data_IF_143622485634
#
_entry.id   IF_143622485634
#
_cell.length_a   1.000
_cell.length_b   1.000
_cell.length_c   1.000
_cell.angle_alpha   90.00
_cell.angle_beta   90.00
_cell.angle_gamma   90.00
#
_symmetry.space_group_name_H-M   'P 1'
#
loop_
_entity.id
_entity.type
_entity.pdbx_description
1 polymer ?
#
# COMPACT_ATOMS: atom_id res chain seq x y z
N UNK A 1 -4.49 -10.21 -13.91
CA UNK A 1 -4.52 -9.70 -13.44
C UNK A 1 -3.74 -8.92 -12.65
N UNK A 2 -3.57 -7.56 -12.39
CA UNK A 2 -2.60 -6.76 -11.65
C UNK A 2 -2.82 -6.11 -10.53
N UNK A 3 -2.05 -5.61 -9.41
CA UNK A 3 -2.07 -4.98 -8.02
C UNK A 3 -1.49 -4.13 -8.50
N UNK A 4 -2.38 -2.96 -7.58
CA UNK A 4 -1.56 -1.53 -8.17
C UNK A 4 -1.17 -0.75 -6.35
N UNK A 5 -0.56 -0.58 -6.07
CA UNK A 5 -0.22 -0.09 -4.85
C UNK A 5 0.22 1.32 -5.10
N UNK A 6 -0.54 2.32 -4.19
CA UNK A 6 -0.25 3.96 -4.38
C UNK A 6 -0.09 4.08 -2.73
N UNK A 7 0.60 4.87 -3.13
CA UNK A 7 1.15 5.92 -1.78
C UNK A 7 0.78 7.42 -1.72
N UNK A 8 -0.24 7.68 -0.76
CA UNK A 8 -1.09 8.73 -1.15
C UNK A 8 0.01 9.66 -0.94
N UNK A 9 0.65 9.93 0.11
CA UNK A 9 1.97 10.95 0.27
C UNK A 9 3.02 11.37 -0.58
N UNK A 10 2.91 10.81 -1.38
CA UNK A 10 3.75 10.94 -2.78
C UNK A 10 3.45 10.83 -3.77
N UNK A 11 2.58 10.54 -4.63
CA UNK A 11 1.83 10.18 -6.01
C UNK A 11 0.15 9.74 -5.66
N UNK A 12 -0.89 10.83 -5.67
CA UNK A 12 -2.12 10.51 -5.60
C UNK A 12 -2.77 9.83 -6.74
N UNK A 13 -2.71 10.05 -8.03
CA UNK A 13 -3.04 9.91 -8.99
C UNK A 13 -2.31 8.50 -9.85
N UNK A 14 -1.26 8.03 -9.72
CA UNK A 14 -0.37 6.92 -10.48
C UNK A 14 -0.03 6.04 -9.32
N UNK A 15 -0.59 4.80 -9.46
CA UNK A 15 0.57 3.89 -9.21
C UNK A 15 1.85 3.64 -8.54
N UNK A 16 2.45 4.04 -7.51
CA UNK A 16 4.20 3.51 -7.45
C UNK A 16 4.48 2.35 -7.92
N UNK A 17 3.98 1.18 -7.57
CA UNK A 17 3.74 0.11 -8.29
C UNK A 17 2.48 -0.75 -8.95
N UNK A 18 2.79 -1.55 -10.06
CA UNK A 18 1.59 -1.97 -10.73
C UNK A 18 2.68 -3.80 -11.05
N UNK A 19 2.23 -4.60 -10.21
CA UNK A 19 2.21 -5.64 -10.42
C UNK A 19 1.61 -6.87 -11.22
N UNK A 20 2.00 -7.51 -11.97
CA UNK A 20 1.39 -8.47 -12.35
C UNK A 20 1.05 -9.61 -11.68
N UNK A 21 -0.06 -10.40 -10.85
CA UNK A 21 0.52 -11.62 -10.30
C UNK A 21 -0.25 -12.96 -11.05
N UNK A 22 -1.69 -12.41 -11.71
CA UNK A 22 -1.94 -13.93 -12.18
C UNK A 22 -2.67 -13.87 -13.88
N UNK A 23 -2.57 -14.56 -13.96
CA UNK A 23 -2.59 -14.66 -15.67
C UNK A 23 -3.80 -13.62 -16.21
N UNK A 24 -3.92 -13.40 -17.50
CA UNK A 24 -4.96 -12.40 -17.70
C UNK A 24 -6.62 -13.13 -17.66
N UNK A 25 -6.66 -14.78 -17.65
CA UNK A 25 -8.02 -15.39 -17.29
C UNK A 25 -8.26 -15.31 -15.74
N UNK A 26 -7.74 -15.20 -14.90
CA UNK A 26 -7.85 -14.88 -13.67
C UNK A 26 -8.52 -13.71 -13.01
N UNK A 27 -9.28 -13.64 -12.40
CA UNK A 27 -10.06 -12.55 -11.40
C UNK A 27 -9.50 -12.84 -9.95
N UNK A 28 -8.80 -11.80 -9.34
CA UNK A 28 -8.55 -11.71 -8.17
C UNK A 28 -9.63 -10.76 -7.34
N UNK A 29 -10.21 -11.73 -6.28
CA UNK A 29 -10.97 -11.03 -5.07
C UNK A 29 -10.57 -10.69 -4.24
N UNK A 30 -9.65 -11.41 -3.43
CA UNK A 30 -9.53 -10.60 -2.15
C UNK A 30 -7.84 -10.13 -1.42
N UNK A 31 -7.69 -9.46 -0.82
CA UNK A 31 -6.61 -8.83 -0.43
C UNK A 31 -6.60 -8.50 0.49
N UNK A 32 -5.63 -8.98 1.52
CA UNK A 32 -5.20 -9.04 2.83
C UNK A 32 -3.92 -8.40 3.51
N UNK A 33 -3.93 -7.46 4.09
CA UNK A 33 -2.57 -7.33 4.76
C UNK A 33 -1.94 -8.32 6.07
N UNK A 34 -0.87 -8.68 5.69
CA UNK A 34 -0.20 -8.57 7.47
C UNK A 34 0.17 -8.53 8.00
N UNK A 35 -0.56 -8.48 9.65
CA UNK A 35 -0.42 -7.14 10.88
C UNK A 35 0.84 -7.10 11.65
N UNK A 36 1.86 -7.94 10.82
CA UNK A 36 3.08 -8.48 11.65
C UNK A 36 3.64 -8.23 10.83
N UNK A 37 4.07 -8.51 9.49
CA UNK A 37 4.71 -8.75 8.50
C UNK A 37 4.67 -7.69 7.47
N UNK A 38 5.50 -6.89 6.46
CA UNK A 38 5.48 -6.44 5.22
C UNK A 38 4.91 -7.07 3.86
N UNK A 39 3.87 -7.94 4.23
CA UNK A 39 3.61 -8.75 2.97
C UNK A 39 2.14 -8.83 3.07
N UNK A 40 1.35 -8.62 2.21
CA UNK A 40 -0.11 -9.07 1.35
C UNK A 40 -0.17 -10.16 0.91
N UNK A 41 -1.66 -10.98 1.00
CA UNK A 41 -2.01 -12.08 1.03
C UNK A 41 -3.29 -11.69 -0.17
N UNK A 42 -3.08 -12.63 -1.39
CA UNK A 42 -4.07 -12.23 -2.46
C UNK A 42 -4.94 -13.74 -2.87
N UNK A 43 -5.66 -13.49 -3.32
CA UNK A 43 -7.03 -14.65 -2.82
C UNK A 43 -6.93 -14.58 -4.54
N UNK A 44 -7.03 -15.50 -5.22
CA UNK A 44 -7.69 -15.62 -6.44
C UNK A 44 -9.33 -16.15 -6.63
N UNK A 45 -9.50 -16.29 -8.37
CA UNK A 45 -11.18 -16.78 -8.36
C UNK A 45 -11.10 -18.56 -8.02
N UNK A 46 -10.01 -19.24 -8.34
CA UNK A 46 -9.72 -20.69 -8.73
C UNK A 46 -9.45 -21.31 -6.86
N UNK A 47 -9.50 -20.20 -6.37
CA UNK A 47 -8.82 -20.57 -4.60
C UNK A 47 -7.26 -21.27 -4.29
N UNK A 48 -6.61 -20.06 -5.69
CA UNK A 48 -5.03 -20.12 -5.08
C UNK A 48 -5.20 -18.89 -4.67
N UNK A 49 -3.67 -18.90 -3.50
CA UNK A 49 -3.54 -17.50 -2.45
C UNK A 49 -2.20 -17.49 -2.65
N UNK A 50 -1.65 -16.69 -3.04
CA UNK A 50 -0.51 -15.82 -3.79
C UNK A 50 0.18 -14.74 -2.48
N UNK A 51 1.14 -14.99 -1.28
CA UNK A 51 1.83 -14.06 -0.78
C UNK A 51 2.97 -13.30 -1.23
N UNK A 52 3.32 -11.75 -1.32
CA UNK A 52 3.96 -11.21 -2.10
C UNK A 52 4.30 -10.14 -0.82
N UNK A 53 5.85 -9.96 -0.44
CA UNK A 53 6.22 -8.73 -0.14
C UNK A 53 6.45 -7.52 -0.59
N UNK A 54 6.18 -6.66 0.31
CA UNK A 54 6.30 -5.71 -0.09
C UNK A 54 7.65 -4.74 -0.23
N UNK A 55 8.04 -4.21 -1.33
CA UNK A 55 9.32 -3.32 -1.32
C UNK A 55 9.66 -2.79 -0.14
N UNK A 56 11.27 -2.79 -0.11
CA UNK A 56 11.63 -1.99 0.68
C UNK A 56 11.24 -0.04 0.58
N UNK A 57 10.99 0.44 -0.29
CA UNK A 57 10.57 2.19 -0.95
C UNK A 57 9.24 2.28 0.18
N UNK A 58 8.60 1.18 -0.02
CA UNK A 58 6.85 1.14 0.39
C UNK A 58 7.13 0.69 1.89
N UNK A 59 7.70 0.11 2.47
CA UNK A 59 8.00 -0.01 4.32
C UNK A 59 8.74 1.22 5.04
N UNK A 60 9.27 2.54 4.34
CA UNK A 60 9.57 3.49 4.88
C UNK A 60 8.60 4.30 5.43
N UNK A 61 8.98 4.75 7.00
CA UNK A 61 8.73 5.94 7.62
C UNK A 61 8.41 6.79 6.98
N UNK A 62 7.96 7.88 7.06
CA UNK A 62 8.12 9.31 7.10
C UNK A 62 9.53 9.86 7.73
N UNK A 63 10.29 10.25 6.54
CA UNK A 63 11.32 10.81 7.51
C UNK A 63 11.04 12.61 7.33
N UNK A 64 11.19 13.42 9.05
CA UNK A 64 11.32 14.97 8.23
C UNK A 64 12.28 15.75 7.18
N UNK A 65 12.86 16.93 7.11
CA UNK A 65 13.53 17.74 6.30
C UNK A 65 14.72 17.19 6.23
N UNK A 66 14.77 17.16 7.98
CA UNK A 66 16.06 17.13 8.70
C UNK A 66 16.24 15.22 9.06
N UNK A 67 15.94 14.58 8.42
CA UNK A 67 15.73 12.92 8.36
C UNK A 67 15.55 12.15 9.59
N UNK A 68 15.00 13.09 10.63
CA UNK A 68 14.44 12.31 11.70
C UNK A 68 12.94 11.59 11.57
N UNK A 69 13.16 10.38 11.97
CA UNK A 69 11.84 9.97 12.53
C UNK A 69 10.24 10.15 12.68
N UNK A 70 9.64 10.70 11.91
CA UNK A 70 8.41 11.50 11.99
C UNK A 70 7.60 10.11 13.60
N UNK A 71 7.07 10.78 14.56
CA UNK A 71 5.88 10.19 15.75
C UNK A 71 5.12 9.56 14.50
N UNK A 72 5.53 8.13 14.63
CA UNK A 72 4.47 7.11 13.91
C UNK A 72 2.78 6.73 14.69
N UNK A 73 2.82 8.17 15.46
CA UNK A 73 1.47 8.29 17.00
C UNK A 73 -0.05 8.13 15.56
N UNK A 74 -0.99 7.20 15.90
CA UNK A 74 -2.43 7.00 15.31
C UNK A 74 -2.86 8.61 14.69
N UNK A 75 -2.62 9.35 15.96
CA UNK A 75 -3.08 10.79 15.51
C UNK A 75 -2.54 11.48 14.73
N UNK A 76 -1.24 11.42 15.02
CA UNK A 76 -0.41 12.05 13.56
C UNK A 76 -0.64 11.15 12.18
N UNK A 77 -0.91 9.92 11.96
CA UNK A 77 -1.62 9.41 10.75
C UNK A 77 -2.99 10.06 9.97
N UNK A 78 -3.60 9.81 11.46
CA UNK A 78 -4.77 10.77 11.25
C UNK A 78 -4.85 11.94 10.67
N UNK A 79 -4.24 12.69 11.14
CA UNK A 79 -4.14 14.34 10.80
C UNK A 79 -3.07 14.73 9.46
N UNK A 80 -2.40 13.52 9.25
CA UNK A 80 -2.00 13.24 8.08
C UNK A 80 -3.23 12.79 6.43
N UNK A 81 -3.90 11.97 7.00
CA UNK A 81 -4.89 11.69 5.98
C UNK A 81 -5.95 12.84 6.03
N UNK A 82 -6.54 13.31 7.33
CA UNK A 82 -7.36 14.54 7.10
C UNK A 82 -6.61 15.88 6.18
N UNK A 83 -5.32 15.86 5.92
CA UNK A 83 -5.09 17.37 5.46
C UNK A 83 -4.80 16.57 3.89
N UNK A 84 -4.97 14.91 3.59
CA UNK A 84 -4.43 14.69 2.56
C UNK A 84 -6.25 15.07 2.04
N UNK A 85 -6.97 14.65 2.78
CA UNK A 85 -8.59 14.64 2.12
C UNK A 85 -8.97 16.06 2.07
N UNK A 86 -8.40 16.93 2.98
CA UNK A 86 -8.97 18.82 2.67
C UNK A 86 -8.51 19.23 1.50
N UNK A 87 -7.46 19.22 0.67
CA UNK A 87 -6.99 19.17 -0.30
C UNK A 87 -7.46 18.63 -1.79
N UNK A 88 -8.70 17.54 -1.59
CA UNK A 88 -8.93 16.84 -2.50
C UNK A 88 -10.99 17.20 -2.49
N UNK A 89 -11.50 18.52 -1.16
CA UNK A 89 -12.36 18.95 -1.49
C UNK A 89 -12.64 19.97 -2.32
#
# INVERSE_FOLDING_TARGET
MAIHVFDLSINKYEALCQQKVVSKKTKLFNIEFNPVHPIIIVGDGHGHVTSLKLSPNLRKKPKDKKGQELPMSPEAEKAKMEQLLSLLR
#
